data_IF_125454114656
#
_entry.id   IF_125454114656
#
_cell.length_a   1.000
_cell.length_b   1.000
_cell.length_c   1.000
_cell.angle_alpha   90.00
_cell.angle_beta   90.00
_cell.angle_gamma   90.00
#
_symmetry.space_group_name_H-M   'P 1'
#
loop_
_entity.id
_entity.type
_entity.pdbx_description
1 polymer ?
#
# COMPACT_ATOMS: atom_id res chain seq x y z
N UNK A 1 -1.32 49.79 -56.47
CA UNK A 1 -1.04 50.31 -54.13
C UNK A 1 -2.08 49.65 -53.43
N UNK A 2 -1.30 48.77 -52.80
CA UNK A 2 -1.54 47.92 -51.78
C UNK A 2 -2.90 48.34 -51.23
N UNK A 3 -3.79 47.19 -50.89
CA UNK A 3 -4.21 46.83 -49.37
C UNK A 3 -5.46 45.91 -49.35
N UNK A 4 -6.33 45.23 -48.84
CA UNK A 4 -5.60 44.26 -47.78
C UNK A 4 -6.45 43.24 -47.74
N UNK A 5 -6.07 41.58 -47.91
CA UNK A 5 -6.82 40.48 -46.77
C UNK A 5 -7.15 40.71 -45.68
N UNK A 6 -8.26 40.62 -45.48
CA UNK A 6 -8.56 40.45 -43.99
C UNK A 6 -8.81 39.26 -43.17
N UNK A 7 -7.34 38.82 -42.88
CA UNK A 7 -7.57 37.63 -42.28
C UNK A 7 -8.04 37.48 -40.90
N UNK A 8 -9.27 36.68 -40.70
CA UNK A 8 -9.67 36.61 -39.39
C UNK A 8 -9.20 35.50 -39.07
N UNK A 9 -8.39 36.07 -37.68
CA UNK A 9 -8.15 35.36 -36.98
C UNK A 9 -8.76 34.63 -35.96
N UNK A 10 -9.66 33.38 -36.54
CA UNK A 10 -10.76 32.93 -35.54
C UNK A 10 -9.76 32.28 -34.15
N UNK A 11 -9.67 33.34 -33.03
CA UNK A 11 -9.13 32.84 -31.88
C UNK A 11 -10.22 31.54 -31.35
N UNK A 12 -9.78 30.13 -31.61
CA UNK A 12 -10.46 29.51 -30.72
C UNK A 12 -9.47 29.34 -30.00
N UNK A 13 -10.98 29.23 -28.73
CA UNK A 13 -9.85 29.00 -27.31
C UNK A 13 -10.19 27.40 -27.55
N UNK A 14 -9.05 26.72 -27.34
CA UNK A 14 -9.05 25.24 -27.38
C UNK A 14 -8.77 25.28 -26.04
N UNK A 15 -10.41 25.30 -24.96
CA UNK A 15 -10.03 24.86 -23.62
C UNK A 15 -9.61 23.30 -23.50
N UNK A 16 -8.05 23.00 -23.06
CA UNK A 16 -7.49 21.79 -22.77
C UNK A 16 -7.87 21.78 -21.35
N UNK A 17 -9.19 20.72 -21.44
CA UNK A 17 -9.79 19.95 -20.54
C UNK A 17 -8.13 18.91 -20.10
N UNK A 18 -7.24 19.13 -19.26
CA UNK A 18 -6.50 17.89 -18.91
C UNK A 18 -7.08 17.19 -18.00
N UNK A 19 -7.25 15.78 -18.53
CA UNK A 19 -7.43 14.86 -17.12
C UNK A 19 -6.37 14.79 -16.61
N UNK A 20 -6.25 15.89 -15.41
CA UNK A 20 -5.09 15.36 -14.59
C UNK A 20 -5.31 13.78 -13.65
N UNK A 21 -4.44 12.97 -14.34
CA UNK A 21 -4.61 11.62 -13.31
C UNK A 21 -4.03 11.54 -12.25
N UNK A 22 -4.51 11.75 -11.27
CA UNK A 22 -3.92 11.63 -9.80
C UNK A 22 -3.26 10.24 -9.13
N UNK A 23 -2.36 10.33 -8.53
CA UNK A 23 -1.56 9.72 -8.60
C UNK A 23 -2.34 8.99 -7.58
N UNK A 24 -2.06 7.18 -7.28
CA UNK A 24 -2.36 6.61 -6.30
C UNK A 24 -1.78 6.90 -4.82
N UNK A 25 -0.76 7.19 -4.64
CA UNK A 25 -0.17 8.12 -3.57
C UNK A 25 -0.50 9.42 -3.29
N UNK A 26 -1.65 10.08 -3.78
CA UNK A 26 -1.78 11.47 -3.38
C UNK A 26 -2.09 11.58 -1.99
N UNK A 27 -1.71 12.36 -1.01
CA UNK A 27 -2.04 12.77 0.28
C UNK A 27 -1.12 11.96 1.02
N UNK A 28 -0.43 11.00 0.53
CA UNK A 28 0.86 10.46 1.06
C UNK A 28 1.96 11.60 1.08
N UNK A 29 2.89 11.50 1.83
CA UNK A 29 4.21 11.94 1.95
C UNK A 29 5.33 11.52 0.78
N UNK A 30 6.26 12.12 0.21
CA UNK A 30 7.14 11.47 -0.91
C UNK A 30 7.60 10.27 -0.51
N UNK A 31 8.36 10.92 0.76
CA UNK A 31 9.52 9.52 1.48
C UNK A 31 9.08 8.62 1.85
N UNK A 32 7.76 8.98 2.46
CA UNK A 32 6.74 7.28 2.94
C UNK A 32 6.18 6.76 1.59
N UNK A 33 5.66 7.14 0.60
CA UNK A 33 5.32 6.61 -0.60
C UNK A 33 6.79 5.72 -0.96
N UNK A 34 7.76 6.58 -1.49
CA UNK A 34 9.03 5.60 -1.94
C UNK A 34 9.15 4.45 -1.34
N UNK A 35 9.15 4.59 0.22
CA UNK A 35 9.68 3.97 1.42
C UNK A 35 8.65 2.11 1.03
N UNK A 36 6.96 2.40 1.16
CA UNK A 36 6.32 1.64 0.66
C UNK A 36 6.58 0.88 -0.86
N UNK A 37 6.77 1.62 -1.83
CA UNK A 37 7.02 1.21 -2.95
C UNK A 37 8.35 0.61 -3.02
N UNK A 38 9.37 1.17 -1.93
CA UNK A 38 10.31 0.70 -2.14
C UNK A 38 10.22 -1.17 -1.49
N UNK A 39 9.78 -1.30 -0.56
CA UNK A 39 9.12 -2.81 -0.58
C UNK A 39 8.39 -3.47 -0.98
N UNK A 40 8.00 -2.68 -2.30
CA UNK A 40 6.89 -3.77 -3.21
C UNK A 40 5.58 -3.69 -2.74
N UNK A 41 5.20 -3.09 -1.91
CA UNK A 41 3.77 -2.66 -1.43
C UNK A 41 3.16 -1.15 -2.29
N UNK A 42 1.80 -2.05 -2.70
CA UNK A 42 0.90 -1.03 -3.20
C UNK A 42 0.45 -0.27 -2.89
N UNK A 43 -0.13 1.12 -3.28
CA UNK A 43 -0.70 1.92 -3.11
C UNK A 43 -1.90 2.01 -1.92
N UNK A 44 -2.47 1.14 -2.40
CA UNK A 44 -4.07 0.78 -1.50
C UNK A 44 -3.85 -0.14 -0.29
N UNK A 45 -2.67 -0.95 -0.71
CA UNK A 45 -2.41 -2.04 0.36
C UNK A 45 -1.61 -1.02 1.42
N UNK A 46 -0.64 0.14 1.14
CA UNK A 46 0.17 0.77 2.19
C UNK A 46 -0.58 1.95 2.85
N UNK A 47 -1.71 2.22 2.14
CA UNK A 47 -2.98 2.74 3.16
C UNK A 47 -4.05 2.44 3.53
N UNK A 48 -4.15 0.84 3.69
CA UNK A 48 -4.77 0.73 4.53
C UNK A 48 -4.00 -0.25 5.84
N UNK A 49 -2.49 -0.35 5.52
CA UNK A 49 -1.71 -0.54 6.98
C UNK A 49 -1.45 0.70 7.32
N UNK A 50 -1.30 1.72 6.78
CA UNK A 50 -0.85 3.15 7.14
C UNK A 50 -2.20 3.52 8.48
N UNK A 51 -3.33 3.63 7.35
CA UNK A 51 -4.15 3.65 8.39
C UNK A 51 -4.61 2.50 9.73
N UNK A 52 -3.80 1.69 9.96
CA UNK A 52 -3.71 0.51 10.95
C UNK A 52 -2.48 0.93 11.84
N UNK A 53 -1.79 1.86 11.86
CA UNK A 53 -0.32 2.41 12.29
C UNK A 53 0.66 1.71 11.96
N UNK A 54 0.30 0.90 10.84
CA UNK A 54 2.03 0.27 10.44
C UNK A 54 2.76 1.73 9.33
N UNK A 55 3.90 1.19 9.87
CA UNK A 55 4.98 2.21 9.04
C UNK A 55 5.55 1.29 7.99
N UNK A 56 6.23 1.62 6.89
CA UNK A 56 6.95 1.03 5.58
C UNK A 56 7.78 0.12 6.33
N UNK A 57 8.53 0.23 7.50
CA UNK A 57 9.56 -0.74 8.35
C UNK A 57 8.79 -1.64 8.96
N UNK A 58 7.65 -1.18 9.56
CA UNK A 58 6.92 -2.60 10.23
C UNK A 58 6.34 -3.58 9.47
N UNK A 59 6.02 -2.61 7.97
CA UNK A 59 5.44 -3.90 7.08
C UNK A 59 6.54 -5.20 6.29
N UNK A 60 7.71 -4.11 5.98
CA UNK A 60 9.05 -4.81 5.21
C UNK A 60 9.41 -6.35 5.87
N UNK A 61 9.15 -6.31 7.77
CA UNK A 61 9.70 -7.27 7.95
C UNK A 61 8.33 -8.33 7.47
N UNK A 62 7.13 -7.88 7.49
CA UNK A 62 5.78 -9.29 7.31
C UNK A 62 6.23 -9.36 5.62
N UNK A 63 6.64 -8.32 4.84
CA UNK A 63 6.51 -8.60 2.80
C UNK A 63 7.66 -9.50 3.10
N UNK A 64 9.09 -9.49 3.78
CA UNK A 64 10.25 -10.39 3.94
C UNK A 64 9.85 -11.95 4.29
N UNK A 65 9.18 -12.45 4.94
CA UNK A 65 8.95 -13.75 5.63
C UNK A 65 7.12 -14.05 4.71
N UNK A 66 7.02 -13.21 3.44
CA UNK A 66 6.44 -14.01 2.77
C UNK A 66 4.71 -13.34 2.56
N UNK A 67 4.68 -12.57 3.66
CA UNK A 67 3.25 -12.09 4.24
C UNK A 67 2.64 -11.07 3.94
N UNK A 68 1.70 -11.19 2.68
CA UNK A 68 2.20 -9.80 1.95
C UNK A 68 0.44 -9.55 1.88
N UNK A 69 -0.33 -9.61 2.66
CA UNK A 69 -1.88 -9.21 2.66
C UNK A 69 -1.86 -8.15 3.95
N UNK A 70 -2.59 -7.29 3.30
CA UNK A 70 -2.58 -6.15 4.64
C UNK A 70 -3.54 -6.74 5.65
N UNK A 71 -4.74 -7.18 5.27
CA UNK A 71 -5.28 -7.95 6.39
C UNK A 71 -4.59 -8.77 6.96
N UNK A 72 -4.35 -10.24 6.48
CA UNK A 72 -3.93 -11.05 7.08
C UNK A 72 -2.45 -10.22 8.58
N UNK A 73 -1.56 -9.25 7.68
CA UNK A 73 -0.57 -8.07 8.45
C UNK A 73 -1.21 -8.08 9.50
N UNK A 74 -2.45 -7.04 9.38
CA UNK A 74 -2.69 -6.23 10.68
C UNK A 74 -3.65 -7.46 11.88
N UNK A 75 -4.27 -8.30 11.64
CA UNK A 75 -4.99 -9.47 11.95
C UNK A 75 -4.15 -9.95 13.12
N UNK A 76 -2.50 -10.85 12.68
CA UNK A 76 -1.68 -11.02 13.26
C UNK A 76 -1.37 -10.48 14.09
N UNK A 77 -0.47 -9.29 13.40
CA UNK A 77 0.03 -8.26 14.67
C UNK A 77 -1.10 -7.73 15.98
N UNK A 78 -1.94 -7.16 15.17
CA UNK A 78 -3.57 -7.28 16.29
C UNK A 78 -3.23 -8.35 17.76
N UNK A 79 -3.05 -9.63 16.82
CA UNK A 79 -2.92 -10.86 18.11
C UNK A 79 -1.68 -10.82 18.58
N UNK A 80 -0.63 -10.43 18.66
CA UNK A 80 0.64 -10.03 18.98
C UNK A 80 1.47 -11.14 18.49
N UNK A 81 1.30 -11.66 17.45
CA UNK A 81 2.63 -12.39 16.75
C UNK A 81 3.30 -11.43 16.07
N UNK A 82 4.80 -11.65 16.48
CA UNK A 82 5.68 -11.57 15.32
C UNK A 82 5.55 -11.83 13.81
N UNK A 83 6.30 -11.01 12.95
CA UNK A 83 6.13 -11.25 11.69
C UNK A 83 6.68 -12.90 11.01
N UNK A 84 8.18 -13.29 12.06
CA UNK A 84 8.85 -14.61 11.77
C UNK A 84 7.82 -15.75 12.42
N UNK A 85 6.68 -15.16 13.93
CA UNK A 85 5.93 -16.37 14.30
C UNK A 85 4.75 -16.42 13.47
N UNK A 86 4.35 -15.45 12.92
CA UNK A 86 2.85 -15.78 12.13
C UNK A 86 3.27 -16.95 10.95
N UNK A 87 4.31 -15.73 10.03
CA UNK A 87 4.78 -16.76 8.87
C UNK A 87 4.47 -18.55 8.76
N UNK A 88 5.25 -19.07 10.30
CA UNK A 88 5.66 -20.15 10.32
C UNK A 88 4.47 -20.63 10.40
N UNK A 89 3.11 -19.91 11.51
CA UNK A 89 1.65 -20.68 11.62
C UNK A 89 1.16 -20.56 9.87
N UNK A 90 0.95 -19.50 9.24
CA UNK A 90 0.25 -19.85 7.98
C UNK A 90 0.91 -20.80 7.26
N UNK A 91 2.22 -20.54 7.04
CA UNK A 91 3.23 -21.82 6.32
C UNK A 91 2.43 -23.70 6.41
N UNK A 92 1.78 -23.47 7.78
CA UNK A 92 1.27 -24.99 8.28
C UNK A 92 0.18 -24.52 8.44
N UNK A 93 -0.51 -23.70 7.46
CA UNK A 93 -2.29 -23.63 7.18
C UNK A 93 -2.95 -23.92 8.72
N UNK A 94 -1.94 -23.25 9.13
CA UNK A 94 -3.14 -23.23 11.06
C UNK A 94 -3.87 -21.07 10.69
N UNK A 95 -5.33 -21.44 11.24
CA UNK A 95 -5.95 -20.54 11.23
C UNK A 95 -5.33 -19.54 12.52
N UNK A 96 -5.47 -17.78 12.43
CA UNK A 96 -5.19 -17.46 13.71
C UNK A 96 -5.87 -17.64 14.61
N UNK A 97 -6.93 -17.85 15.06
CA UNK A 97 -8.03 -18.49 16.35
C UNK A 97 -7.02 -19.65 16.92
N UNK A 98 -7.13 -20.44 15.92
CA UNK A 98 -5.81 -21.49 16.46
C UNK A 98 -3.82 -21.25 16.75
N UNK A 99 -3.69 -20.28 16.08
CA UNK A 99 -2.46 -20.30 16.69
C UNK A 99 -2.82 -19.54 18.03
N UNK A 100 -3.41 -18.59 18.41
CA UNK A 100 -3.74 -17.87 19.32
C UNK A 100 -4.05 -18.66 20.50
N UNK A 101 -5.39 -19.88 19.98
CA UNK A 101 -5.21 -21.62 20.94
C UNK A 101 -3.95 -21.71 21.50
N UNK A 102 -2.81 -22.51 20.86
CA UNK A 102 -1.71 -22.83 21.39
C UNK A 102 -1.20 -21.88 22.00
N UNK A 103 -0.67 -20.66 21.01
CA UNK A 103 0.15 -19.34 21.96
C UNK A 103 -0.17 -19.17 23.31
N UNK A 104 -2.00 -19.25 23.65
CA UNK A 104 -2.28 -19.35 24.75
C UNK A 104 -1.89 -20.33 25.88
N UNK A 105 -1.36 -21.82 25.27
CA UNK A 105 -1.38 -22.54 26.06
C UNK A 105 0.47 -22.42 26.56
N UNK A 106 0.92 -21.81 25.60
CA UNK A 106 2.37 -21.45 25.58
C UNK A 106 2.98 -22.50 24.25
N UNK A 107 2.69 -22.72 23.27
CA UNK A 107 2.86 -23.57 22.32
C UNK A 107 2.94 -22.60 21.49
N UNK A 108 4.51 -22.86 20.79
CA UNK A 108 4.87 -22.43 19.12
C UNK A 108 4.77 -23.45 18.04
N UNK A 109 4.84 -23.14 16.87
CA UNK A 109 4.69 -23.93 15.74
C UNK A 109 6.49 -24.09 15.00
N UNK A 110 7.30 -25.24 15.29
CA UNK A 110 8.08 -24.93 14.96
C UNK A 110 8.60 -24.71 13.08
#
# INVERSE_FOLDING_TARGET
MKKVVAIVVMAGVISLTGCASSSPWDGMPYQEATAWQGIGVQAFDARALRSNGFTPTDAKEWIQVGVNSPQVIIEWNKAGFSPRNASKWIAKNFSLDKAIEYKSQGLTVE
#
